data_IF_213616658614
#
_entry.id   IF_213616658614
#
_cell.length_a   1.000
_cell.length_b   1.000
_cell.length_c   1.000
_cell.angle_alpha   90.00
_cell.angle_beta   90.00
_cell.angle_gamma   90.00
#
_symmetry.space_group_name_H-M   'P 1'
#
loop_
_entity.id
_entity.type
_entity.pdbx_description
1 polymer ?
#
# COMPACT_ATOMS: atom_id res chain seq x y z
N UNK A 1 6.92 -2.73 -20.72
CA UNK A 1 8.55 -2.77 -21.06
C UNK A 1 8.26 -3.63 -22.49
N UNK A 2 8.86 -2.91 -23.89
CA UNK A 2 8.73 -4.28 -24.44
C UNK A 2 10.30 -4.93 -24.50
N UNK A 3 10.71 -6.10 -24.85
CA UNK A 3 11.72 -7.03 -24.93
C UNK A 3 12.66 -5.68 -25.89
N UNK A 4 12.52 -4.87 -26.94
CA UNK A 4 13.35 -4.17 -27.66
C UNK A 4 13.87 -3.42 -26.75
N UNK A 5 12.92 -2.72 -25.72
CA UNK A 5 13.22 -1.51 -24.59
C UNK A 5 14.20 -1.45 -23.73
N UNK A 6 13.74 -3.19 -23.25
CA UNK A 6 15.05 -3.35 -22.14
C UNK A 6 16.57 -3.65 -22.51
N UNK A 7 16.48 -4.22 -24.29
CA UNK A 7 18.09 -4.35 -25.11
C UNK A 7 18.39 -2.59 -24.94
N UNK A 8 17.30 -1.83 -25.05
CA UNK A 8 18.22 -0.52 -25.11
C UNK A 8 18.69 0.12 -23.92
N UNK A 9 18.42 -0.60 -22.76
CA UNK A 9 19.15 -0.22 -21.39
C UNK A 9 20.22 -1.35 -20.89
N UNK A 10 20.76 -2.45 -22.37
CA UNK A 10 21.71 -3.22 -21.34
C UNK A 10 23.42 -2.64 -20.76
N UNK A 11 23.49 -1.62 -20.96
CA UNK A 11 24.23 -1.35 -20.53
C UNK A 11 23.99 -0.67 -18.81
N UNK A 12 22.94 -0.39 -18.19
CA UNK A 12 22.62 -0.23 -16.88
C UNK A 12 21.85 -1.99 -16.02
N UNK A 13 22.89 -2.95 -15.82
CA UNK A 13 22.79 -4.10 -15.04
C UNK A 13 21.86 -4.67 -14.45
N UNK A 14 20.48 -5.01 -14.73
CA UNK A 14 19.46 -4.92 -14.55
C UNK A 14 18.80 -6.33 -15.41
N UNK A 15 19.47 -6.05 -16.44
CA UNK A 15 19.10 -7.88 -17.64
C UNK A 15 19.43 -8.97 -17.02
N UNK A 16 19.05 -10.33 -18.08
CA UNK A 16 19.72 -11.50 -17.70
C UNK A 16 21.06 -11.32 -18.99
N UNK A 17 21.82 -12.12 -17.94
CA UNK A 17 23.47 -11.88 -18.45
C UNK A 17 23.25 -12.75 -19.67
N UNK A 18 22.82 -13.98 -20.01
CA UNK A 18 22.84 -14.53 -21.09
C UNK A 18 22.65 -13.26 -22.76
N UNK A 19 22.07 -12.68 -22.70
CA UNK A 19 21.64 -12.10 -23.82
C UNK A 19 22.83 -11.06 -23.83
N UNK A 20 23.69 -10.20 -23.06
CA UNK A 20 24.85 -9.95 -23.24
C UNK A 20 26.02 -10.96 -23.68
N UNK A 21 25.51 -12.24 -23.32
CA UNK A 21 26.81 -13.26 -23.43
C UNK A 21 26.78 -13.25 -25.02
N UNK A 22 25.58 -13.29 -25.51
CA UNK A 22 25.46 -13.75 -26.78
C UNK A 22 25.81 -12.67 -27.53
N UNK A 23 25.09 -11.18 -27.74
CA UNK A 23 25.83 -10.19 -28.62
C UNK A 23 26.96 -10.40 -28.63
N UNK A 24 27.53 -10.06 -27.50
CA UNK A 24 29.39 -10.21 -27.14
C UNK A 24 30.01 -11.20 -27.65
N UNK A 25 29.56 -12.56 -28.20
CA UNK A 25 30.26 -13.64 -28.87
C UNK A 25 29.83 -13.32 -30.21
N UNK A 26 28.92 -12.76 -30.91
CA UNK A 26 28.29 -12.85 -32.09
C UNK A 26 28.96 -11.96 -32.83
N UNK A 27 29.86 -10.52 -32.00
CA UNK A 27 30.22 -9.24 -32.34
C UNK A 27 31.58 -9.31 -32.45
N UNK A 28 32.58 -10.30 -31.71
CA UNK A 28 33.38 -10.71 -31.90
C UNK A 28 33.76 -11.77 -33.22
N UNK A 29 32.88 -12.43 -33.91
CA UNK A 29 33.13 -13.05 -34.68
C UNK A 29 33.03 -12.30 -36.08
N UNK A 30 32.88 -10.95 -35.85
CA UNK A 30 32.13 -10.03 -37.01
C UNK A 30 31.55 -10.09 -37.35
N UNK A 31 30.34 -10.73 -36.88
CA UNK A 31 28.58 -10.46 -37.35
C UNK A 31 27.98 -9.00 -37.02
N UNK A 32 27.82 -8.13 -37.92
CA UNK A 32 26.54 -7.25 -37.63
C UNK A 32 25.51 -7.53 -37.22
N UNK A 33 24.95 -6.72 -36.29
CA UNK A 33 23.29 -7.30 -35.78
C UNK A 33 22.58 -6.07 -35.40
N UNK A 34 21.25 -6.16 -36.64
CA UNK A 34 20.08 -5.16 -36.57
C UNK A 34 19.17 -5.69 -35.61
N UNK A 35 18.55 -4.95 -34.67
CA UNK A 35 17.59 -5.43 -34.00
C UNK A 35 16.24 -4.25 -35.18
N UNK A 36 15.15 -5.27 -35.37
CA UNK A 36 13.96 -5.00 -35.68
C UNK A 36 12.82 -5.41 -34.71
N UNK A 37 11.30 -4.29 -34.47
CA UNK A 37 10.59 -5.02 -34.09
C UNK A 37 9.33 -5.23 -35.08
N UNK A 38 8.52 -6.13 -34.56
CA UNK A 38 7.41 -6.80 -35.53
C UNK A 38 6.59 -7.08 -34.71
N UNK A 39 5.13 -6.53 -35.12
CA UNK A 39 4.20 -7.10 -34.41
C UNK A 39 3.91 -8.30 -34.24
N UNK A 40 3.73 -9.13 -33.11
CA UNK A 40 3.23 -10.05 -32.95
C UNK A 40 1.89 -10.99 -33.13
N UNK A 41 1.88 -12.25 -33.63
CA UNK A 41 0.20 -13.03 -33.93
C UNK A 41 -0.19 -12.65 -35.17
N UNK A 42 0.70 -11.88 -36.48
CA UNK A 42 0.63 -11.34 -37.55
C UNK A 42 0.78 -12.44 -38.67
N UNK A 43 1.28 -13.57 -38.50
CA UNK A 43 1.21 -14.21 -39.56
C UNK A 43 2.64 -14.43 -39.55
N UNK A 44 3.54 -13.64 -40.12
CA UNK A 44 5.07 -13.86 -40.18
C UNK A 44 6.05 -15.19 -39.81
N UNK A 45 5.64 -15.76 -40.76
CA UNK A 45 6.26 -17.48 -40.20
C UNK A 45 6.96 -17.37 -39.63
N UNK A 46 8.57 -16.82 -39.60
CA UNK A 46 9.55 -16.79 -38.85
C UNK A 46 9.55 -16.44 -37.65
N UNK A 47 8.52 -14.95 -37.02
CA UNK A 47 7.94 -14.78 -35.91
C UNK A 47 7.07 -15.97 -35.01
N UNK A 48 6.07 -16.34 -36.26
CA UNK A 48 5.14 -17.40 -35.47
C UNK A 48 6.15 -18.89 -35.20
N UNK A 49 7.20 -18.95 -35.88
CA UNK A 49 8.06 -20.23 -35.54
C UNK A 49 8.66 -19.89 -34.66
N UNK A 50 9.43 -19.18 -33.90
CA UNK A 50 9.92 -18.14 -33.02
C UNK A 50 8.84 -18.55 -31.93
N UNK A 51 8.21 -17.95 -32.20
CA UNK A 51 6.45 -17.60 -30.72
C UNK A 51 6.23 -19.00 -30.31
N UNK A 52 6.02 -20.07 -31.45
CA UNK A 52 5.57 -21.57 -30.99
C UNK A 52 7.15 -22.36 -30.42
N UNK A 53 8.35 -22.36 -30.84
CA UNK A 53 9.18 -22.54 -30.11
C UNK A 53 9.44 -22.01 -28.71
N UNK A 54 9.30 -20.64 -28.47
CA UNK A 54 9.24 -20.02 -27.00
C UNK A 54 8.34 -21.16 -26.24
N UNK A 55 6.91 -21.01 -26.72
CA UNK A 55 5.55 -21.37 -26.21
C UNK A 55 6.00 -22.92 -25.30
N UNK A 56 6.19 -23.58 -26.32
CA UNK A 56 6.45 -24.60 -26.34
C UNK A 56 7.44 -25.34 -25.35
N UNK A 57 9.03 -24.50 -25.40
CA UNK A 57 9.73 -24.39 -24.35
C UNK A 57 8.94 -23.91 -22.61
N UNK A 58 7.80 -23.19 -22.70
CA UNK A 58 7.65 -22.89 -21.69
C UNK A 58 6.57 -23.69 -20.60
N UNK A 59 6.55 -24.44 -21.14
CA UNK A 59 5.75 -25.57 -20.53
C UNK A 59 6.43 -26.51 -20.02
N UNK A 60 7.93 -26.73 -20.60
CA UNK A 60 9.31 -27.59 -19.62
C UNK A 60 9.87 -27.39 -19.09
N UNK A 61 9.45 -25.55 -19.12
CA UNK A 61 10.53 -24.73 -18.22
C UNK A 61 10.07 -24.21 -16.86
N UNK A 62 10.16 -24.54 -15.58
CA UNK A 62 10.08 -24.27 -14.24
C UNK A 62 10.67 -22.95 -14.24
N UNK A 63 10.56 -21.99 -14.74
CA UNK A 63 11.50 -20.21 -14.48
C UNK A 63 10.96 -20.22 -12.95
N UNK A 64 11.93 -20.00 -12.69
CA UNK A 64 12.18 -19.92 -11.00
C UNK A 64 11.29 -18.22 -11.17
N UNK A 65 9.99 -17.88 -10.58
CA UNK A 65 9.45 -17.10 -10.71
C UNK A 65 10.48 -15.42 -10.07
N UNK A 66 10.47 -14.52 -10.65
CA UNK A 66 11.59 -13.37 -10.30
C UNK A 66 10.67 -13.20 -9.21
N UNK A 67 12.05 -13.21 -7.87
CA UNK A 67 12.01 -13.04 -6.47
C UNK A 67 11.12 -11.73 -6.88
N UNK A 68 11.19 -10.45 -7.37
CA UNK A 68 10.24 -9.31 -7.21
C UNK A 68 8.81 -9.81 -7.62
N UNK A 69 8.30 -10.22 -8.53
CA UNK A 69 6.72 -11.09 -8.90
C UNK A 69 6.50 -11.58 -7.47
N UNK A 70 7.68 -12.43 -6.54
CA UNK A 70 7.11 -13.22 -5.55
C UNK A 70 7.33 -12.36 -4.30
N UNK A 71 8.21 -11.34 -4.05
CA UNK A 71 7.74 -10.23 -3.12
C UNK A 71 6.37 -9.84 -3.44
N UNK A 72 6.39 -9.28 -4.42
CA UNK A 72 5.02 -8.14 -4.95
C UNK A 72 3.29 -8.71 -4.32
N UNK A 73 3.52 -10.68 -4.90
CA UNK A 73 2.67 -11.20 -4.61
C UNK A 73 2.29 -11.52 -2.82
N UNK A 74 3.42 -11.53 -2.69
CA UNK A 74 3.84 -12.11 -0.71
C UNK A 74 3.31 -10.60 -0.22
N UNK A 75 3.76 -9.38 -0.67
CA UNK A 75 2.91 -8.25 -0.11
C UNK A 75 1.29 -8.05 -0.34
N UNK A 76 1.31 -8.51 -1.40
CA UNK A 76 -0.06 -8.59 -1.55
C UNK A 76 -1.19 -8.91 -0.78
N UNK A 77 -0.98 -10.46 -0.41
CA UNK A 77 -1.34 -11.24 0.30
C UNK A 77 -1.46 -11.05 1.62
N UNK A 78 -0.36 -10.64 2.29
CA UNK A 78 0.10 -10.17 3.87
C UNK A 78 -0.98 -8.51 4.08
N UNK A 79 -1.17 -7.70 2.83
CA UNK A 79 -1.72 -6.76 3.09
C UNK A 79 -3.33 -7.11 3.23
N UNK A 80 -3.65 -7.74 2.51
CA UNK A 80 -5.29 -8.72 2.20
C UNK A 80 -5.52 -8.97 3.54
N UNK A 81 -4.83 -10.09 4.31
CA UNK A 81 -5.13 -10.81 5.39
C UNK A 81 -4.88 -9.60 6.69
N UNK A 82 -4.14 -8.59 6.45
CA UNK A 82 -4.12 -7.46 7.15
C UNK A 82 -5.53 -6.61 7.37
N UNK A 83 -6.06 -6.34 5.75
CA UNK A 83 -7.26 -5.72 5.87
C UNK A 83 -8.27 -6.13 6.41
N UNK A 84 -8.72 -7.83 5.99
CA UNK A 84 -9.04 -8.62 6.66
C UNK A 84 -9.57 -8.72 7.93
N UNK A 85 -8.88 -9.08 8.70
CA UNK A 85 -8.21 -8.77 9.82
C UNK A 85 -8.65 -7.34 10.63
N UNK A 86 -8.58 -6.30 10.15
CA UNK A 86 -9.28 -5.14 10.16
C UNK A 86 -10.37 -5.00 10.50
N UNK A 87 -11.21 -5.41 9.33
CA UNK A 87 -12.44 -5.68 9.17
C UNK A 87 -12.90 -6.20 10.15
N UNK A 88 -13.09 -7.63 10.78
CA UNK A 88 -13.36 -7.75 11.81
C UNK A 88 -13.27 -7.17 13.07
N UNK A 89 -12.51 -5.68 13.24
CA UNK A 89 -12.27 -4.81 14.05
C UNK A 89 -13.65 -4.07 14.59
N UNK A 90 -14.59 -4.36 14.64
CA UNK A 90 -15.71 -3.75 14.37
C UNK A 90 -15.96 -2.79 15.81
N UNK A 91 -16.15 -3.42 16.87
CA UNK A 91 -15.88 -2.58 17.74
C UNK A 91 -14.45 -1.39 18.48
N UNK A 92 -13.96 -1.74 17.23
CA UNK A 92 -12.80 -0.86 17.48
C UNK A 92 -12.61 0.62 16.53
N UNK A 93 -12.89 1.69 17.93
CA UNK A 93 -12.94 2.97 17.81
C UNK A 93 -12.40 3.82 16.48
N UNK A 94 -11.29 3.44 16.09
CA UNK A 94 -10.34 3.50 15.04
C UNK A 94 -10.79 3.15 13.68
N UNK A 95 -11.08 1.91 13.97
CA UNK A 95 -11.85 1.14 12.64
C UNK A 95 -13.30 1.79 12.03
N UNK A 96 -13.84 2.16 13.23
CA UNK A 96 -15.07 3.52 12.13
C UNK A 96 -14.45 3.61 12.14
N UNK A 97 -14.10 5.05 11.80
CA UNK A 97 -13.57 5.84 11.31
C UNK A 97 -12.66 5.93 10.53
N UNK A 98 -11.52 4.57 10.13
CA UNK A 98 -10.53 4.77 9.16
C UNK A 98 -10.70 2.69 8.76
N UNK A 99 -11.22 2.66 8.09
CA UNK A 99 -11.94 0.95 7.65
C UNK A 99 -10.71 0.31 7.17
N UNK A 100 -9.75 1.06 6.43
CA UNK A 100 -8.60 1.17 5.92
C UNK A 100 -7.73 0.30 6.91
N UNK A 101 -6.55 -0.41 5.83
CA UNK A 101 -5.06 -0.42 6.73
C UNK A 101 -4.04 0.68 5.64
N UNK A 102 -4.65 0.86 4.44
CA UNK A 102 -3.44 2.16 4.55
C UNK A 102 -3.64 3.14 5.20
N UNK A 103 -2.27 4.04 4.25
CA UNK A 103 -1.50 5.13 5.72
C UNK A 103 -2.43 6.75 5.38
N UNK A 104 -2.67 7.37 6.36
CA UNK A 104 -3.76 8.64 6.29
C UNK A 104 -2.58 9.44 6.10
N UNK A 105 -2.93 10.53 4.65
CA UNK A 105 -2.28 11.43 4.41
C UNK A 105 -1.80 12.54 5.83
N UNK A 106 -0.25 12.61 6.06
CA UNK A 106 -0.22 13.57 6.84
C UNK A 106 -0.41 14.86 6.49
N UNK A 107 -0.81 15.81 7.70
CA UNK A 107 -0.97 17.18 7.89
C UNK A 107 0.37 17.90 7.77
N UNK A 108 -0.03 19.18 6.72
CA UNK A 108 1.05 19.56 6.68
C UNK A 108 2.39 20.46 7.82
N UNK A 109 1.56 20.71 9.18
CA UNK A 109 1.54 21.20 10.43
C UNK A 109 1.61 20.37 11.17
N UNK A 110 2.81 19.52 11.46
CA UNK A 110 3.19 18.21 12.90
C UNK A 110 2.47 18.64 13.69
N UNK A 111 1.94 19.70 14.62
CA UNK A 111 1.13 20.17 15.67
C UNK A 111 -0.16 19.22 15.18
N UNK A 112 -1.08 19.60 14.29
CA UNK A 112 -2.04 19.32 14.08
C UNK A 112 -2.05 18.36 13.52
N UNK A 113 -1.31 17.16 13.44
CA UNK A 113 -1.22 15.91 12.92
C UNK A 113 -1.33 15.07 14.45
N UNK A 114 -0.57 15.65 15.59
CA UNK A 114 -0.34 14.76 16.58
C UNK A 114 -1.86 14.83 17.19
N UNK A 115 -2.31 15.92 17.02
CA UNK A 115 -3.41 16.55 17.96
C UNK A 115 -4.84 15.56 17.01
N UNK A 116 -5.07 15.43 15.64
CA UNK A 116 -5.41 14.88 15.16
C UNK A 116 -5.34 13.23 15.55
N UNK A 117 -4.38 12.82 15.25
CA UNK A 117 -3.60 11.50 15.67
C UNK A 117 -4.61 10.91 16.84
N UNK A 118 -4.35 12.00 17.92
CA UNK A 118 -4.65 11.46 19.58
C UNK A 118 -6.32 11.57 19.54
N UNK A 119 -6.72 12.60 18.91
CA UNK A 119 -8.37 12.50 18.66
C UNK A 119 -8.88 11.12 18.37
N UNK A 120 -7.92 10.54 17.01
CA UNK A 120 -8.43 9.43 16.32
C UNK A 120 -8.68 8.41 17.32
N UNK A 121 -7.51 8.16 17.81
CA UNK A 121 -6.90 6.89 19.01
C UNK A 121 -7.95 6.86 19.77
N UNK A 122 -8.81 8.21 20.44
CA UNK A 122 -9.51 8.53 21.66
C UNK A 122 -8.72 8.66 22.66
N UNK A 123 -7.46 9.92 22.71
CA UNK A 123 -6.12 9.44 23.24
C UNK A 123 -6.53 11.91 24.02
N UNK A 124 -7.49 11.73 24.79
CA UNK A 124 -7.46 13.25 25.21
C UNK A 124 -7.53 12.71 26.92
N UNK A 125 -7.33 14.27 27.39
CA UNK A 125 -7.51 14.21 28.87
C UNK A 125 -8.62 13.81 29.63
N UNK A 126 -10.07 14.20 28.68
CA UNK A 126 -11.53 13.44 29.42
C UNK A 126 -11.64 11.87 29.25
N UNK A 127 -10.83 11.41 28.31
CA UNK A 127 -10.79 9.83 27.53
C UNK A 127 -9.83 8.71 28.52
N UNK A 128 -8.27 9.23 28.81
CA UNK A 128 -7.39 8.45 29.09
C UNK A 128 -6.84 8.88 30.21
N UNK A 129 -7.08 10.21 30.95
CA UNK A 129 -6.45 10.61 32.50
C UNK A 129 -6.56 9.30 33.38
N UNK A 130 -8.11 9.22 33.57
CA UNK A 130 -8.28 8.04 34.78
C UNK A 130 -7.55 6.57 34.45
N UNK A 131 -7.20 6.27 33.08
CA UNK A 131 -6.02 4.72 33.22
C UNK A 131 -4.61 5.22 33.76
N UNK A 132 -4.28 6.51 33.58
CA UNK A 132 -3.11 6.87 33.98
C UNK A 132 -3.06 7.31 35.85
N UNK A 133 -4.06 7.29 35.96
CA UNK A 133 -4.50 7.56 37.81
C UNK A 133 -4.64 6.35 38.17
N UNK A 134 -5.30 4.85 37.51
CA UNK A 134 -6.13 3.90 37.83
C UNK A 134 -7.75 4.26 38.88
N UNK A 135 -8.29 5.26 38.03
CA UNK A 135 -9.24 5.62 38.67
C UNK A 135 -10.60 5.17 37.53
N UNK A 136 -11.55 5.41 37.99
CA UNK A 136 -12.87 4.96 36.79
C UNK A 136 -13.41 5.78 35.99
N UNK A 137 -13.89 5.05 34.71
CA UNK A 137 -13.93 5.78 33.24
C UNK A 137 -14.61 7.18 34.17
N UNK A 138 -14.78 8.45 33.64
CA UNK A 138 -15.34 9.27 33.92
C UNK A 138 -16.45 9.51 32.87
N UNK A 139 -18.14 9.69 33.54
CA UNK A 139 -19.30 9.66 33.03
C UNK A 139 -19.77 11.29 32.68
N UNK A 140 -20.90 11.23 31.68
CA UNK A 140 -21.36 12.34 31.12
C UNK A 140 -22.42 12.36 32.03
N UNK A 141 -22.46 13.76 33.29
CA UNK A 141 -23.71 13.55 33.81
C UNK A 141 -24.97 13.66 33.49
N UNK A 142 -25.15 13.74 32.05
CA UNK A 142 -26.48 13.93 31.35
C UNK A 142 -26.57 12.52 30.79
N UNK A 143 -25.72 11.84 29.88
CA UNK A 143 -25.78 10.65 29.57
C UNK A 143 -25.89 9.26 29.62
N UNK A 144 -25.05 9.91 30.98
CA UNK A 144 -24.70 8.32 31.43
C UNK A 144 -24.22 7.29 30.83
N UNK A 145 -23.15 8.17 29.79
CA UNK A 145 -22.16 7.09 29.41
C UNK A 145 -20.57 7.43 29.39
N UNK A 146 -19.73 6.61 29.40
CA UNK A 146 -18.31 7.02 29.58
C UNK A 146 -17.87 8.07 28.62
N UNK A 147 -17.37 9.04 28.90
CA UNK A 147 -16.87 9.70 28.10
C UNK A 147 -15.42 9.40 26.58
N UNK A 148 -16.07 9.52 25.46
CA UNK A 148 -14.91 9.25 24.53
C UNK A 148 -15.85 10.54 24.11
N UNK A 149 -14.69 10.16 22.33
CA UNK A 149 -14.15 11.56 21.63
C UNK A 149 -15.05 11.75 20.73
N UNK A 150 -15.73 10.73 20.27
CA UNK A 150 -17.04 10.36 19.79
C UNK A 150 -18.04 11.45 20.49
N UNK A 151 -18.67 10.99 21.56
CA UNK A 151 -19.28 11.05 22.47
C UNK A 151 -19.65 12.77 22.69
N UNK A 152 -18.42 13.51 22.66
CA UNK A 152 -17.81 14.96 22.67
C UNK A 152 -18.27 15.47 21.41
N UNK A 153 -16.92 15.05 20.79
CA UNK A 153 -17.37 15.80 19.40
C UNK A 153 -18.75 15.72 18.55
N UNK A 154 -19.06 14.61 18.80
CA UNK A 154 -20.75 13.96 17.34
C UNK A 154 -21.90 13.97 18.08
N UNK A 155 -22.16 12.92 19.01
CA UNK A 155 -23.31 12.75 19.87
C UNK A 155 -23.94 13.34 21.18
N UNK A 156 -22.97 13.95 22.27
CA UNK A 156 -23.22 14.44 23.13
C UNK A 156 -23.96 15.99 23.30
N UNK A 157 -25.68 16.13 23.08
CA UNK A 157 -26.29 17.23 22.74
C UNK A 157 -25.23 18.48 23.93
N UNK A 158 -25.16 18.18 25.25
CA UNK A 158 -24.46 19.50 26.16
C UNK A 158 -23.41 20.01 25.45
N UNK A 159 -22.42 19.25 24.54
CA UNK A 159 -21.62 19.86 24.00
C UNK A 159 -22.03 20.39 22.67
N UNK A 160 -23.06 20.56 22.05
CA UNK A 160 -23.23 21.59 21.13
C UNK A 160 -23.41 22.75 20.96
N UNK A 161 -23.43 23.82 22.00
CA UNK A 161 -23.48 24.64 22.37
C UNK A 161 -21.79 25.33 22.13
N UNK A 162 -20.73 24.25 22.58
CA UNK A 162 -19.39 23.87 22.56
C UNK A 162 -18.80 23.94 21.21
N UNK A 163 -19.18 23.11 20.23
CA UNK A 163 -19.15 22.82 19.12
C UNK A 163 -19.29 23.76 18.39
N UNK A 164 -20.23 24.99 18.42
CA UNK A 164 -20.48 25.93 17.86
C UNK A 164 -19.40 27.45 17.80
N UNK A 165 -18.50 26.91 18.89
CA UNK A 165 -17.33 27.81 19.11
C UNK A 165 -16.22 27.81 18.18
N UNK A 166 -15.35 28.08 17.43
CA UNK A 166 -14.09 27.65 16.93
C UNK A 166 -13.26 27.34 17.98
N UNK A 167 -13.09 28.10 19.29
CA UNK A 167 -11.78 27.43 19.68
C UNK A 167 -12.43 26.07 20.91
N UNK A 168 -13.08 25.43 20.35
CA UNK A 168 -13.59 23.86 20.91
C UNK A 168 -12.80 23.14 20.71
N UNK A 169 -11.96 22.51 19.64
CA UNK A 169 -11.20 22.08 19.41
C UNK A 169 -9.47 21.94 20.25
N UNK A 170 -9.18 23.30 21.07
CA UNK A 170 -8.14 24.01 21.85
C UNK A 170 -8.38 22.86 22.89
N UNK A 171 -9.35 22.29 23.70
CA UNK A 171 -10.03 21.36 24.94
C UNK A 171 -8.95 19.92 24.84
N UNK A 172 -8.59 19.74 23.64
CA UNK A 172 -7.91 18.06 23.44
C UNK A 172 -6.32 18.56 23.23
#
# INVERSE_FOLDING_TARGET
MSALESLHFLTERRHPTVIEILLRKLERKGFDIIFFWVPGHVGILGNEQADTAARSMSDHMQRPVCCQDLKTTAQNYIHRVWQETWDQQVLNKLHSIHPSTSHWAALPVRKHDVHLTRLRIGHTRFTHRHLLLGENAPECPSCKVPYSVYHILIDCPVFNRHRASPSFIHLF
#
